data_IF_724903800303
#
_entry.id   IF_724903800303
#
_cell.length_a   1.000
_cell.length_b   1.000
_cell.length_c   1.000
_cell.angle_alpha   90.00
_cell.angle_beta   90.00
_cell.angle_gamma   90.00
#
_symmetry.space_group_name_H-M   'P 1'
#
loop_
_entity.id
_entity.type
_entity.pdbx_description
1 polymer ?
#
# COMPACT_ATOMS: atom_id res chain seq x y z
N UNK A 1 26.46 11.45 11.42
CA UNK A 1 25.60 10.92 10.49
C UNK A 1 24.44 10.64 10.30
N UNK A 2 23.73 11.51 9.53
CA UNK A 2 22.07 11.21 10.10
C UNK A 2 21.09 10.31 8.46
N UNK A 3 20.98 8.99 8.59
CA UNK A 3 20.56 8.55 7.87
C UNK A 3 18.93 8.43 8.11
N UNK A 4 18.09 9.63 8.85
CA UNK A 4 16.95 9.93 9.21
C UNK A 4 16.69 11.09 8.08
N UNK A 5 15.18 10.47 7.50
CA UNK A 5 14.50 11.32 6.12
C UNK A 5 13.03 10.96 6.65
N UNK A 6 12.42 12.42 6.20
CA UNK A 6 11.12 12.32 6.63
C UNK A 6 10.76 12.42 4.97
N UNK A 7 9.40 11.44 4.92
CA UNK A 7 8.79 11.76 3.20
C UNK A 7 7.22 11.87 3.30
N UNK A 8 6.49 12.85 3.21
CA UNK A 8 4.79 13.47 3.42
C UNK A 8 4.73 13.22 1.81
N UNK A 9 3.39 12.79 1.57
CA UNK A 9 2.51 12.83 0.77
C UNK A 9 1.25 12.94 0.57
N UNK A 10 0.55 13.76 0.31
CA UNK A 10 -0.85 14.34 -0.21
C UNK A 10 -1.68 14.26 -1.36
N UNK A 11 -2.68 12.97 -0.50
CA UNK A 11 -3.54 13.08 -1.71
C UNK A 11 -4.80 12.77 -2.14
N UNK A 12 -5.48 13.84 -2.77
CA UNK A 12 -7.02 14.06 -3.15
C UNK A 12 -7.32 12.43 -3.74
N UNK A 13 -8.40 12.06 -2.28
CA UNK A 13 -9.56 10.73 -2.87
C UNK A 13 -10.26 11.15 -2.55
N UNK A 14 -11.20 10.41 -4.33
CA UNK A 14 -12.67 10.66 -4.37
C UNK A 14 -13.41 9.83 -3.55
N UNK A 15 -13.36 9.29 -2.45
CA UNK A 15 -13.75 8.22 -1.99
C UNK A 15 -13.99 8.72 -0.58
N UNK A 16 -14.90 8.44 0.20
CA UNK A 16 -15.03 8.53 1.91
C UNK A 16 -13.76 8.30 2.53
N UNK A 17 -13.85 9.32 3.29
CA UNK A 17 -12.25 9.08 4.54
C UNK A 17 -12.92 8.20 5.37
N UNK A 18 -13.79 7.82 5.60
CA UNK A 18 -13.88 6.51 6.87
C UNK A 18 -13.76 4.94 6.17
N UNK A 19 -13.95 4.95 4.21
CA UNK A 19 -14.06 4.04 3.61
C UNK A 19 -12.46 4.04 3.54
N UNK A 20 -11.59 4.76 3.27
CA UNK A 20 -9.98 4.83 3.49
C UNK A 20 -9.67 3.56 4.36
N UNK A 21 -10.07 4.55 5.60
CA UNK A 21 -9.62 4.41 7.02
C UNK A 21 -9.76 3.11 7.62
N UNK A 22 -10.90 2.52 7.17
CA UNK A 22 -11.63 1.20 7.12
C UNK A 22 -10.15 0.36 6.57
N UNK A 23 -11.05 0.24 5.41
CA UNK A 23 -9.76 -0.23 4.63
C UNK A 23 -8.24 -0.67 4.91
N UNK A 24 -7.31 0.84 5.10
CA UNK A 24 -6.05 0.66 5.38
C UNK A 24 -5.79 0.31 7.30
N UNK A 25 -6.32 0.10 8.05
CA UNK A 25 -7.41 -0.19 9.50
C UNK A 25 -8.01 -1.67 9.78
N UNK A 26 -8.36 -1.86 8.97
CA UNK A 26 -9.21 -3.33 9.07
C UNK A 26 -8.88 -4.15 8.50
N UNK A 27 -8.61 -3.96 7.08
CA UNK A 27 -8.81 -5.17 6.28
C UNK A 27 -7.67 -4.84 4.78
N UNK A 28 -6.59 -4.75 5.63
CA UNK A 28 -5.82 -4.55 4.46
C UNK A 28 -5.61 -5.73 3.07
N UNK A 29 -6.11 -6.94 3.54
CA UNK A 29 -6.82 -8.15 2.49
C UNK A 29 -7.72 -7.51 1.40
N UNK A 30 -8.27 -6.60 1.52
CA UNK A 30 -8.61 -5.83 0.11
C UNK A 30 -8.03 -5.03 -0.65
N UNK A 31 -7.22 -4.56 -0.08
CA UNK A 31 -5.53 -3.51 -0.77
C UNK A 31 -4.98 -4.91 -1.58
N UNK A 32 -4.78 -5.71 -1.59
CA UNK A 32 -4.22 -7.05 -2.70
C UNK A 32 -5.52 -7.19 -3.49
N UNK A 33 -6.77 -7.17 -3.43
CA UNK A 33 -7.83 -7.14 -4.20
C UNK A 33 -8.14 -5.74 -5.26
N UNK A 34 -7.70 -4.85 -4.59
CA UNK A 34 -8.02 -3.16 -5.28
C UNK A 34 -6.64 -3.09 -6.24
N UNK A 35 -5.89 -3.57 -6.02
CA UNK A 35 -4.62 -3.42 -7.02
C UNK A 35 -3.64 -5.02 -6.71
N UNK A 36 -3.89 -5.86 -7.48
CA UNK A 36 -3.22 -7.05 -7.18
C UNK A 36 -2.07 -6.85 -8.25
N UNK A 37 -1.28 -6.05 -9.09
CA UNK A 37 -0.88 -5.42 -10.06
C UNK A 37 0.31 -4.79 -8.78
N UNK A 38 0.22 -4.15 -7.86
CA UNK A 38 1.20 -3.35 -6.76
C UNK A 38 1.11 -3.82 -5.56
N UNK A 39 -0.09 -4.99 -5.20
CA UNK A 39 0.38 -5.37 -3.85
C UNK A 39 -0.36 -7.26 -4.12
N UNK A 40 0.46 -7.84 -3.79
CA UNK A 40 0.31 -9.37 -3.81
C UNK A 40 -0.54 -9.93 -3.31
N UNK A 41 -0.09 -10.08 -2.15
CA UNK A 41 -0.22 -10.66 -0.88
C UNK A 41 -0.46 -9.57 0.71
N UNK A 42 -0.92 -9.87 1.02
CA UNK A 42 -0.99 -9.46 2.51
C UNK A 42 -1.30 -10.50 3.75
N UNK A 43 -0.40 -11.39 4.66
CA UNK A 43 -0.68 -11.54 5.35
C UNK A 43 -0.22 -11.93 6.66
N UNK A 44 -1.44 -12.14 7.75
CA UNK A 44 -1.16 -12.07 8.85
C UNK A 44 -0.54 -12.88 9.87
N UNK A 45 1.42 -12.41 10.11
CA UNK A 45 1.82 -13.58 10.98
C UNK A 45 1.76 -13.17 12.47
N UNK A 46 1.19 -12.53 13.23
CA UNK A 46 0.89 -12.14 14.93
C UNK A 46 0.14 -11.11 14.38
N UNK A 47 -0.86 -11.85 15.75
CA UNK A 47 -1.71 -10.47 16.45
C UNK A 47 -3.49 -11.01 15.47
N UNK A 48 -4.00 -9.96 15.54
CA UNK A 48 -5.84 -9.56 14.97
C UNK A 48 -5.66 -8.47 14.08
N UNK A 49 -6.55 -8.68 12.98
CA UNK A 49 -6.47 -7.37 11.86
C UNK A 49 -7.51 -6.22 12.84
N UNK A 50 -6.25 -5.06 12.71
CA UNK A 50 -7.56 -3.79 12.98
C UNK A 50 -6.90 -3.57 14.70
N UNK A 51 -6.09 -5.06 15.38
CA UNK A 51 -5.43 -4.46 16.38
C UNK A 51 -4.08 -3.97 16.91
N UNK A 52 -3.99 -2.62 17.96
CA UNK A 52 -2.56 -3.01 18.04
C UNK A 52 -1.54 -3.85 18.26
N UNK A 53 -0.54 -4.08 17.75
CA UNK A 53 0.29 -4.67 17.79
C UNK A 53 0.47 -5.95 16.77
N UNK A 54 -0.56 -6.00 16.12
CA UNK A 54 -0.56 -6.88 14.77
C UNK A 54 0.82 -6.94 13.88
N UNK A 55 1.30 -8.16 13.29
CA UNK A 55 2.52 -8.17 12.49
C UNK A 55 1.96 -8.65 10.93
N UNK A 56 2.00 -7.78 9.91
CA UNK A 56 1.42 -8.25 9.05
C UNK A 56 2.69 -8.22 8.09
N UNK A 57 2.48 -9.08 6.84
CA UNK A 57 3.30 -9.52 6.08
C UNK A 57 2.68 -9.08 4.47
N UNK A 58 3.54 -8.07 4.09
CA UNK A 58 3.06 -7.55 2.94
C UNK A 58 4.11 -8.09 1.71
N UNK A 59 3.31 -8.52 0.52
CA UNK A 59 4.35 -9.27 -0.78
C UNK A 59 3.62 -8.24 -1.50
N UNK A 60 4.63 -7.10 -1.94
CA UNK A 60 4.57 -5.97 -3.15
C UNK A 60 5.18 -5.95 -4.47
N UNK A 61 5.05 -6.06 -5.31
CA UNK A 61 5.50 -5.65 -6.90
C UNK A 61 5.64 -4.46 -6.83
N UNK A 62 6.70 -3.95 -6.66
CA UNK A 62 7.33 -2.42 -7.66
C UNK A 62 7.26 -2.79 -8.89
N UNK A 63 6.24 -2.20 -9.58
CA UNK A 63 6.27 -2.38 -11.25
C UNK A 63 7.77 -1.41 -11.37
N UNK A 64 8.16 -1.89 -12.21
CA UNK A 64 9.63 -1.07 -12.85
C UNK A 64 8.67 -0.19 -13.72
N UNK A 65 9.57 1.23 -13.11
CA UNK A 65 9.21 1.65 -13.98
C UNK A 65 9.08 1.37 -15.53
N UNK A 66 8.49 1.23 -16.16
CA UNK A 66 8.39 1.49 -17.99
C UNK A 66 9.46 2.81 -18.23
N UNK A 67 10.25 2.81 -18.36
CA UNK A 67 10.86 4.17 -19.45
C UNK A 67 10.40 4.19 -20.50
N UNK A 68 9.16 5.43 -20.39
CA UNK A 68 8.25 5.67 -21.29
C UNK A 68 9.61 5.90 -22.33
N UNK A 69 9.19 4.94 -23.13
CA UNK A 69 10.18 5.09 -25.00
C UNK A 69 9.71 5.92 -25.47
N UNK A 70 10.07 7.38 -25.83
CA UNK A 70 9.63 8.15 -26.56
C UNK A 70 9.25 7.25 -27.80
N UNK A 71 7.97 7.84 -28.29
CA UNK A 71 7.58 7.43 -29.47
C UNK A 71 8.96 8.11 -30.90
N UNK A 72 9.37 7.41 -31.02
CA UNK A 72 10.48 7.67 -31.96
C UNK A 72 9.17 7.57 -33.54
N UNK A 73 9.29 9.18 -33.62
CA UNK A 73 8.50 9.62 -35.18
C UNK A 73 8.42 8.72 -36.35
#
# INVERSE_FOLDING_TARGET
>A
MSLAGELEAVIEVKASADKVHEVFSCRPHIVTSISPQSVQSCELIEGEWGRPGAVICWTFTRCKATLYTPISS
#
